data_IF_678811488730
#
_entry.id   IF_678811488730
#
_cell.length_a   1.000
_cell.length_b   1.000
_cell.length_c   1.000
_cell.angle_alpha   90.00
_cell.angle_beta   90.00
_cell.angle_gamma   90.00
#
_symmetry.space_group_name_H-M   'P 1'
#
loop_
_entity.id
_entity.type
_entity.pdbx_description
1 polymer ?
#
# COMPACT_ATOMS: atom_id res chain seq x y z
N UNK A 1 14.16 -12.52 -0.45
CA UNK A 1 15.46 -12.71 -0.59
C UNK A 1 15.63 -13.36 -1.50
N UNK A 2 16.81 -13.55 -1.84
CA UNK A 2 17.63 -13.96 -2.71
C UNK A 2 18.51 -14.94 -1.57
N UNK A 3 18.55 -14.63 -0.02
CA UNK A 3 19.05 -15.45 0.92
C UNK A 3 17.97 -16.31 1.33
N UNK A 4 17.05 -15.99 1.64
CA UNK A 4 15.88 -16.22 1.87
C UNK A 4 15.17 -17.96 1.00
N UNK A 5 15.41 -17.08 -0.09
CA UNK A 5 15.39 -18.79 -1.68
C UNK A 5 15.98 -19.47 -1.53
N UNK A 6 17.88 -19.68 -0.86
CA UNK A 6 18.72 -20.27 -0.62
C UNK A 6 18.63 -21.20 0.28
N UNK A 7 17.72 -20.95 1.58
CA UNK A 7 17.26 -21.57 2.62
C UNK A 7 16.37 -22.95 2.49
N UNK A 8 16.68 -23.90 3.08
CA UNK A 8 17.10 -25.64 2.16
C UNK A 8 15.79 -25.57 2.70
N UNK A 9 14.73 -24.97 3.43
CA UNK A 9 13.20 -24.85 4.17
C UNK A 9 12.41 -23.96 3.04
N UNK A 10 12.97 -23.72 2.03
CA UNK A 10 11.88 -22.24 1.12
C UNK A 10 11.13 -23.46 0.28
N UNK A 11 10.07 -23.68 -0.41
CA UNK A 11 9.68 -24.30 -0.92
C UNK A 11 8.46 -23.44 -1.72
N UNK A 12 8.17 -23.52 -2.71
CA UNK A 12 7.66 -23.05 -3.57
C UNK A 12 6.66 -24.04 -3.95
N UNK A 13 6.83 -25.23 -4.33
CA UNK A 13 5.97 -26.31 -4.59
C UNK A 13 5.23 -26.31 -3.71
N UNK A 14 3.33 -26.31 -3.85
CA UNK A 14 2.52 -26.14 -2.84
C UNK A 14 2.19 -27.93 -2.87
N UNK A 15 2.06 -28.35 -1.47
CA UNK A 15 2.02 -29.66 -1.07
C UNK A 15 1.01 -29.68 -0.20
N UNK A 16 -0.26 -30.09 -0.73
CA UNK A 16 -1.54 -30.46 -0.51
C UNK A 16 -2.49 -29.59 -0.36
N UNK A 17 -3.39 -29.17 0.05
CA UNK A 17 -4.66 -28.05 0.21
C UNK A 17 -3.62 -27.17 1.02
N UNK A 18 -3.04 -27.64 2.12
CA UNK A 18 -2.60 -26.26 3.45
C UNK A 18 -1.77 -24.33 2.57
N UNK A 19 -2.04 -24.55 3.57
CA UNK A 19 -1.27 -22.76 3.59
C UNK A 19 -0.03 -23.08 3.54
N UNK A 20 0.65 -22.66 2.60
CA UNK A 20 2.33 -22.45 2.80
C UNK A 20 2.91 -21.52 3.36
N UNK A 21 3.90 -21.37 4.19
CA UNK A 21 4.57 -20.01 4.80
C UNK A 21 6.02 -19.91 4.46
N UNK A 22 6.29 -20.99 4.16
CA UNK A 22 8.23 -21.17 3.26
C UNK A 22 8.16 -21.12 2.35
N UNK A 23 8.21 -20.11 1.54
CA UNK A 23 8.42 -19.75 -0.06
C UNK A 23 7.87 -18.72 -0.69
N UNK A 24 5.70 -19.00 -0.67
CA UNK A 24 5.12 -18.24 -1.07
C UNK A 24 5.69 -16.86 -0.48
N UNK A 25 5.01 -15.24 -1.18
CA UNK A 25 4.37 -14.31 -0.38
C UNK A 25 3.14 -13.86 -0.69
N UNK A 26 2.98 -13.11 0.80
CA UNK A 26 1.85 -13.35 0.85
C UNK A 26 1.30 -11.62 1.11
N UNK A 27 0.13 -11.21 0.43
CA UNK A 27 -0.39 -9.76 0.63
C UNK A 27 -0.34 -9.42 2.21
N UNK A 28 -0.63 -10.39 3.49
CA UNK A 28 -0.57 -10.14 4.34
C UNK A 28 0.50 -9.55 5.04
N UNK A 29 1.81 -9.91 4.73
CA UNK A 29 2.72 -10.05 5.53
C UNK A 29 3.40 -8.80 4.59
N UNK A 30 3.53 -8.63 3.13
CA UNK A 30 3.46 -7.50 2.37
C UNK A 30 2.89 -6.05 2.98
N UNK A 31 2.16 -6.10 3.67
CA UNK A 31 0.59 -5.20 4.19
C UNK A 31 1.78 -4.57 5.56
N UNK A 32 2.39 -5.98 6.13
CA UNK A 32 2.89 -5.62 7.47
C UNK A 32 4.64 -5.21 7.54
N UNK A 33 4.89 -5.73 6.43
CA UNK A 33 6.57 -4.74 6.20
C UNK A 33 6.36 -3.62 5.35
N UNK A 34 5.26 -3.37 4.70
CA UNK A 34 5.27 -1.79 4.42
C UNK A 34 4.94 -1.02 5.63
N UNK A 35 3.65 -1.58 6.47
CA UNK A 35 3.39 -0.59 7.86
C UNK A 35 4.50 -0.57 8.48
N UNK A 36 5.61 -1.38 8.50
CA UNK A 36 6.89 -1.41 9.07
C UNK A 36 7.69 -0.12 8.51
N UNK A 37 8.12 -0.40 7.32
CA UNK A 37 8.80 0.39 6.44
C UNK A 37 8.21 2.08 6.81
N UNK A 38 7.10 2.40 6.58
CA UNK A 38 6.45 3.63 7.05
C UNK A 38 6.43 4.47 8.10
N UNK A 39 6.65 3.24 9.37
CA UNK A 39 6.98 3.43 10.94
C UNK A 39 8.40 3.99 10.67
N UNK A 40 9.35 3.05 10.28
CA UNK A 40 10.78 3.03 10.36
C UNK A 40 11.20 4.62 9.75
N UNK A 41 10.33 5.11 8.48
CA UNK A 41 10.32 5.93 7.52
C UNK A 41 10.05 7.29 8.35
N UNK A 42 8.95 7.47 8.99
CA UNK A 42 8.10 8.52 9.64
C UNK A 42 9.12 8.02 11.35
N UNK A 43 9.12 7.50 11.88
CA UNK A 43 9.81 7.66 13.33
C UNK A 43 11.05 7.72 13.60
N UNK A 44 12.03 7.05 12.95
CA UNK A 44 13.16 7.06 12.70
C UNK A 44 14.38 7.96 12.15
N UNK A 45 15.15 8.36 12.68
CA UNK A 45 16.36 8.90 11.75
C UNK A 45 17.53 7.43 11.54
N UNK A 46 17.40 7.60 10.09
CA UNK A 46 17.92 6.16 10.00
C UNK A 46 18.56 6.24 8.05
N UNK A 47 19.07 5.40 7.58
CA UNK A 47 19.34 5.73 6.04
C UNK A 47 19.69 4.41 5.07
N UNK A 48 18.81 3.63 5.87
CA UNK A 48 18.96 2.17 5.31
C UNK A 48 17.97 2.15 4.18
N UNK A 49 16.70 2.49 4.34
CA UNK A 49 15.97 2.41 3.70
C UNK A 49 14.94 3.85 3.40
N UNK A 50 14.65 4.07 1.93
CA UNK A 50 14.20 5.40 1.52
C UNK A 50 12.43 5.46 1.49
N UNK A 51 12.06 6.82 0.99
CA UNK A 51 10.61 6.73 0.14
C UNK A 51 10.44 6.00 -1.16
N UNK A 52 11.67 6.05 -1.72
CA UNK A 52 11.44 5.34 -3.09
C UNK A 52 11.42 3.79 -2.93
N UNK A 53 11.79 3.12 -1.57
CA UNK A 53 12.06 1.69 -1.51
C UNK A 53 10.56 1.30 -1.07
N UNK A 54 9.65 2.09 -0.28
CA UNK A 54 8.69 2.36 0.10
C UNK A 54 7.72 2.35 -1.05
N UNK A 55 7.40 2.92 -1.95
CA UNK A 55 7.22 3.31 -3.24
C UNK A 55 7.04 2.48 -3.86
N UNK A 56 8.16 1.78 -4.04
CA UNK A 56 8.67 0.39 -5.39
C UNK A 56 8.34 -0.53 -4.52
N UNK A 57 8.37 -1.05 -3.44
CA UNK A 57 7.40 -2.00 -2.58
C UNK A 57 5.85 -1.99 -2.56
N UNK A 58 5.59 -0.76 -2.90
CA UNK A 58 4.03 -0.73 -2.60
C UNK A 58 3.48 -0.79 -4.28
N UNK A 59 4.38 -0.52 -5.13
CA UNK A 59 4.49 -0.51 -6.71
C UNK A 59 4.08 -2.12 -7.20
N UNK A 60 4.99 -2.71 -6.64
CA UNK A 60 5.00 -4.06 -6.77
C UNK A 60 4.26 -5.15 -6.22
N UNK A 61 3.41 -4.85 -4.85
CA UNK A 61 2.11 -5.17 -4.53
C UNK A 61 0.66 -4.74 -5.09
N UNK A 62 0.99 -3.16 -5.51
CA UNK A 62 -0.08 -2.79 -6.35
C UNK A 62 -0.40 -3.60 -7.72
N UNK A 63 0.78 -4.19 -8.49
CA UNK A 63 0.56 -4.79 -9.78
C UNK A 63 0.38 -6.14 -9.63
N UNK A 64 0.42 -6.77 -8.16
CA UNK A 64 -0.09 -8.19 -7.98
C UNK A 64 -1.77 -8.15 -7.92
N UNK A 65 -2.20 -7.12 -8.00
CA UNK A 65 -3.76 -7.16 -8.01
C UNK A 65 -4.48 -7.50 -9.28
N UNK A 66 -3.26 -8.13 -10.23
CA UNK A 66 -4.27 -8.71 -11.54
C UNK A 66 -3.75 -9.88 -11.47
N UNK A 67 -4.02 -10.44 -12.81
CA UNK A 67 -3.85 -12.17 -13.15
C UNK A 67 -3.68 -11.74 -14.42
N UNK A 68 -2.89 -11.95 -15.56
CA UNK A 68 -2.87 -12.49 -16.41
C UNK A 68 -3.65 -13.79 -16.98
N UNK A 69 -4.79 -13.99 -18.24
CA UNK A 69 -5.20 -15.22 -18.25
C UNK A 69 -4.21 -15.84 -19.52
N UNK A 70 -4.41 -17.38 -20.18
CA UNK A 70 -3.91 -18.04 -21.08
C UNK A 70 -4.64 -17.32 -22.08
N UNK A 71 -5.63 -16.07 -22.53
CA UNK A 71 -5.88 -15.54 -23.90
C UNK A 71 -4.85 -14.15 -23.41
N UNK A 72 -4.50 -13.84 -22.36
CA UNK A 72 -3.71 -12.75 -22.89
C UNK A 72 -4.07 -11.59 -22.00
N UNK A 73 -5.56 -11.76 -21.67
CA UNK A 73 -6.18 -10.97 -20.96
C UNK A 73 -5.94 -10.25 -19.36
N UNK A 74 -5.49 -9.39 -18.91
CA UNK A 74 -4.80 -9.08 -17.70
C UNK A 74 -5.98 -8.74 -16.72
N UNK A 75 -6.93 -9.63 -16.02
CA UNK A 75 -7.99 -9.26 -14.64
C UNK A 75 -7.51 -9.06 -13.25
N UNK A 76 -8.40 -8.01 -13.01
CA UNK A 76 -8.47 -7.61 -11.38
C UNK A 76 -8.33 -8.89 -11.05
N UNK A 77 -7.39 -9.63 -9.81
CA UNK A 77 -7.03 -11.18 -8.85
C UNK A 77 -6.79 -10.54 -7.43
N UNK A 78 -6.90 -10.99 -6.68
CA UNK A 78 -7.02 -11.01 -5.28
C UNK A 78 -7.07 -12.67 -5.09
N UNK A 79 -5.82 -13.01 -4.36
CA UNK A 79 -5.47 -14.15 -3.42
C UNK A 79 -4.71 -14.20 -2.64
N UNK A 80 -4.74 -15.23 -1.82
CA UNK A 80 -3.98 -15.91 -0.60
C UNK A 80 -2.22 -15.64 -0.46
N UNK A 81 -1.75 -16.23 -1.82
CA UNK A 81 -0.45 -16.21 -2.15
C UNK A 81 0.07 -16.20 -3.64
N UNK A 82 1.00 -15.72 -3.44
CA UNK A 82 1.95 -15.58 -4.73
C UNK A 82 3.50 -16.43 -4.86
N UNK A 83 3.74 -16.99 -6.13
CA UNK A 83 5.27 -17.17 -5.75
C UNK A 83 6.07 -15.64 -6.38
N UNK A 84 7.16 -16.19 -5.30
CA UNK A 84 7.93 -14.93 -4.84
C UNK A 84 9.29 -14.90 -5.84
N UNK A 85 9.03 -15.60 -7.13
CA UNK A 85 10.06 -15.86 -8.09
C UNK A 85 9.06 -15.20 -9.37
N UNK A 86 8.03 -15.45 -9.73
CA UNK A 86 7.33 -14.72 -11.46
C UNK A 86 5.80 -14.23 -10.69
N UNK A 87 6.01 -13.50 -9.70
CA UNK A 87 4.82 -12.80 -8.99
C UNK A 87 3.40 -13.64 -8.94
N UNK A 88 3.29 -14.64 -9.83
CA UNK A 88 1.73 -15.39 -10.28
C UNK A 88 1.31 -15.62 -9.03
N UNK A 89 0.16 -15.58 -8.82
CA UNK A 89 -0.96 -16.31 -7.71
C UNK A 89 -1.10 -17.96 -7.76
N UNK A 90 -0.72 -18.80 -6.66
CA UNK A 90 -0.91 -19.93 -6.40
C UNK A 90 -2.04 -20.86 -5.55
N UNK A 91 -2.69 -19.98 -4.79
CA UNK A 91 -3.46 -20.74 -4.48
C UNK A 91 -5.04 -21.20 -5.43
N UNK A 92 -5.72 -20.24 -5.55
CA UNK A 92 -6.91 -20.28 -6.20
C UNK A 92 -6.81 -20.96 -7.81
N UNK A 93 -5.33 -20.83 -8.61
CA UNK A 93 -5.19 -21.66 -10.13
C UNK A 93 -5.11 -23.17 -9.18
N UNK A 94 -4.43 -23.40 -8.19
CA UNK A 94 -3.78 -24.55 -8.13
C UNK A 94 -5.21 -25.85 -7.58
N UNK A 95 -6.09 -24.84 -6.65
CA UNK A 95 -7.01 -25.14 -6.46
C UNK A 95 -8.63 -25.57 -7.17
N UNK A 96 -8.47 -25.17 -8.37
CA UNK A 96 -9.71 -25.25 -9.43
C UNK A 96 -9.11 -26.48 -9.80
N UNK A 97 -7.81 -27.04 -9.71
CA UNK A 97 -7.97 -28.46 -10.63
C UNK A 97 -8.46 -29.56 -8.92
N UNK A 98 -8.67 -29.34 -7.84
CA UNK A 98 -9.35 -29.90 -6.86
C UNK A 98 -10.27 -30.67 -7.10
N UNK A 99 -10.85 -31.33 -7.19
CA UNK A 99 -12.35 -32.72 -7.00
C UNK A 99 -12.92 -32.27 -6.04
N UNK A 100 -12.78 -30.90 -5.05
CA UNK A 100 -13.17 -30.54 -4.07
C UNK A 100 -14.03 -28.93 -4.03
N UNK A 101 -15.15 -29.00 -4.12
CA UNK A 101 -15.61 -27.44 -4.62
C UNK A 101 -15.30 -26.74 -3.24
N UNK A 102 -15.80 -26.97 -2.40
CA UNK A 102 -15.08 -26.20 -1.13
C UNK A 102 -13.93 -25.71 -1.12
N UNK A 103 -13.01 -26.03 -1.93
CA UNK A 103 -11.47 -25.76 -1.99
C UNK A 103 -11.36 -25.14 -2.86
N UNK A 104 -12.18 -24.80 -3.75
CA UNK A 104 -11.45 -23.52 -5.17
C UNK A 104 -11.98 -22.32 -4.96
N UNK A 105 -12.55 -21.88 -4.01
CA UNK A 105 -12.17 -20.27 -3.51
C UNK A 105 -11.80 -19.83 -2.25
N UNK A 106 -11.32 -20.90 -1.40
CA UNK A 106 -10.69 -20.55 -0.39
C UNK A 106 -8.86 -20.04 -1.03
N UNK A 107 -9.32 -18.57 -0.22
CA UNK A 107 -8.19 -17.90 -0.49
C UNK A 107 -8.94 -16.72 -1.37
N UNK A 108 -9.90 -16.29 -1.99
CA UNK A 108 -10.28 -15.72 -2.96
C UNK A 108 -10.78 -14.51 -1.65
N UNK A 109 -10.06 -13.23 -2.39
CA UNK A 109 -10.52 -12.12 -1.91
C UNK A 109 -10.15 -11.63 -0.75
N UNK A 110 -8.32 -12.52 -0.07
CA UNK A 110 -7.81 -13.21 0.80
C UNK A 110 -6.96 -11.77 1.55
N UNK A 111 -7.47 -11.24 2.49
CA UNK A 111 -6.70 -10.57 3.64
C UNK A 111 -5.86 -8.51 2.75
N UNK A 112 -6.60 -8.63 2.15
CA UNK A 112 -6.36 -7.02 1.12
C UNK A 112 -6.87 -6.13 1.88
N UNK A 113 -7.40 -6.00 2.83
CA UNK A 113 -8.33 -4.70 3.70
C UNK A 113 -7.10 -3.81 3.70
N UNK A 114 -6.16 -4.08 4.28
CA UNK A 114 -5.11 -3.47 4.90
C UNK A 114 -4.49 -2.22 3.55
N UNK A 115 -5.04 -2.73 2.12
CA UNK A 115 -4.21 -2.26 1.12
C UNK A 115 -3.99 -0.45 1.01
N UNK A 116 -5.78 -0.36 1.46
CA UNK A 116 -6.03 1.70 1.80
C UNK A 116 -5.29 2.09 2.43
N UNK A 117 -4.97 1.60 3.45
CA UNK A 117 -4.48 2.04 4.77
C UNK A 117 -2.96 2.77 4.33
N UNK A 118 -2.00 1.88 3.74
CA UNK A 118 -1.01 1.63 3.05
C UNK A 118 -0.49 2.86 2.14
N UNK A 119 -1.81 3.73 1.34
CA UNK A 119 -1.96 4.51 0.82
C UNK A 119 -1.93 5.86 1.84
N UNK A 120 -3.35 5.48 2.30
CA UNK A 120 -3.61 6.87 2.84
C UNK A 120 -2.90 7.37 3.96
N UNK A 121 -2.26 6.31 4.83
CA UNK A 121 -1.30 6.60 6.12
C UNK A 121 0.17 6.08 5.70
N UNK A 122 0.16 5.34 4.73
CA UNK A 122 1.13 5.43 4.43
C UNK A 122 2.12 6.17 3.19
N UNK A 123 1.47 6.23 2.28
CA UNK A 123 2.28 6.88 1.02
C UNK A 123 1.87 8.55 1.37
N UNK A 124 0.58 8.74 1.40
CA UNK A 124 -0.14 10.35 1.46
C UNK A 124 0.03 10.37 2.76
N UNK A 125 0.27 9.98 3.68
CA UNK A 125 0.96 10.41 5.31
C UNK A 125 -0.14 10.86 6.03
N UNK A 126 -1.16 10.73 5.75
CA UNK A 126 -2.32 11.16 6.93
C UNK A 126 -2.28 10.08 8.31
N UNK A 127 -1.32 10.56 9.15
CA UNK A 127 -1.50 9.94 10.79
C UNK A 127 -2.35 9.96 11.44
N UNK A 128 -2.31 8.59 11.86
CA UNK A 128 -3.86 8.73 12.84
C UNK A 128 -3.20 9.18 14.66
N UNK A 129 -4.15 10.25 15.10
CA UNK A 129 -4.17 11.13 16.24
C UNK A 129 -5.15 10.53 17.08
N UNK A 130 -4.65 10.83 18.95
CA UNK A 130 -6.13 10.75 19.28
C UNK A 130 -6.20 12.39 19.94
N UNK A 131 -5.50 13.72 19.36
CA UNK A 131 -5.95 14.91 19.82
C UNK A 131 -6.57 15.39 18.43
N UNK A 132 -7.02 16.29 18.58
CA UNK A 132 -7.72 17.14 17.00
C UNK A 132 -6.50 18.03 16.33
N UNK A 133 -5.31 17.08 16.03
CA UNK A 133 -4.44 17.71 15.07
C UNK A 133 -4.86 16.66 13.99
N UNK A 134 -4.94 17.45 12.71
CA UNK A 134 -4.47 16.25 11.61
C UNK A 134 -2.93 16.70 11.26
N UNK A 135 -2.40 15.36 11.55
CA UNK A 135 -0.78 15.46 11.07
C UNK A 135 -0.74 14.65 9.78
N UNK A 136 -0.11 14.95 8.43
CA UNK A 136 0.40 13.93 7.69
C UNK A 136 1.68 14.63 7.02
N UNK A 137 2.44 13.24 7.03
CA UNK A 137 3.72 13.16 6.60
C UNK A 137 4.10 12.11 5.10
N UNK A 138 3.90 12.66 3.82
CA UNK A 138 4.43 12.10 3.17
C UNK A 138 4.97 11.37 2.79
N UNK A 139 5.16 10.01 2.37
CA UNK A 139 6.16 9.18 1.79
C UNK A 139 6.43 9.03 0.22
N UNK A 140 5.72 9.81 -0.12
CA UNK A 140 5.84 10.12 -1.86
C UNK A 140 7.19 11.02 -1.85
N UNK A 141 8.20 10.37 -3.10
CA UNK A 141 9.30 10.80 -2.97
C UNK A 141 9.64 12.59 -3.88
N UNK A 142 10.06 12.98 -3.53
CA UNK A 142 10.69 14.36 -4.34
C UNK A 142 10.42 14.36 -5.69
N UNK A 143 9.72 14.96 -6.27
CA UNK A 143 9.63 14.93 -8.15
C UNK A 143 8.86 13.75 -8.53
N UNK A 144 8.94 13.24 -7.74
CA UNK A 144 8.18 11.94 -8.12
C UNK A 144 6.42 12.04 -8.84
N UNK A 145 5.92 13.43 -8.13
CA UNK A 145 4.75 13.26 -8.65
C UNK A 145 4.40 14.54 -8.46
N UNK A 146 3.96 15.25 -9.53
CA UNK A 146 3.64 16.83 -9.88
C UNK A 146 2.38 16.94 -8.79
N UNK A 147 1.38 16.52 -8.92
CA UNK A 147 0.14 16.60 -8.27
C UNK A 147 -0.51 15.15 -7.68
N UNK A 148 -0.96 15.18 -6.26
CA UNK A 148 -1.68 13.91 -6.16
C UNK A 148 -3.13 15.19 -5.30
N UNK A 149 -3.97 14.10 -5.45
CA UNK A 149 -5.32 14.62 -3.98
C UNK A 149 -5.62 13.26 -3.23
N UNK A 150 -5.49 13.08 -2.28
CA UNK A 150 -6.54 12.49 -1.31
C UNK A 150 -8.05 13.24 -0.84
N UNK A 151 -9.46 12.83 -0.83
CA UNK A 151 -10.33 13.23 -0.77
C UNK A 151 -10.87 12.61 0.11
N UNK A 152 -12.23 13.60 0.60
CA UNK A 152 -13.26 13.33 1.23
C UNK A 152 -13.24 11.60 2.14
N UNK A 153 -12.05 12.23 3.31
CA UNK A 153 -11.72 11.27 4.39
C UNK A 153 -12.37 11.48 5.59
N UNK A 154 -13.06 10.85 6.42
CA UNK A 154 -13.77 11.01 7.60
C UNK A 154 -12.63 10.53 8.56
N UNK A 155 -12.16 11.67 9.36
CA UNK A 155 -11.44 12.22 10.44
C UNK A 155 -11.81 12.77 11.47
N UNK A 156 -12.18 12.35 11.92
CA UNK A 156 -12.03 12.66 13.68
C UNK A 156 -14.00 13.36 13.59
N UNK A 157 -14.69 12.90 13.00
CA UNK A 157 -15.73 13.46 12.61
C UNK A 157 -16.04 14.77 11.41
N UNK A 158 -14.73 14.97 10.80
CA UNK A 158 -14.44 16.06 9.75
C UNK A 158 -13.98 15.36 8.43
N UNK A 159 -14.18 16.05 7.57
CA UNK A 159 -14.04 15.31 5.76
C UNK A 159 -12.69 15.97 5.73
N UNK A 160 -11.59 15.43 5.53
CA UNK A 160 -10.48 15.78 5.48
C UNK A 160 -10.21 15.45 3.96
N UNK A 161 -9.18 16.81 3.63
CA UNK A 161 -8.64 16.27 1.89
C UNK A 161 -7.10 17.14 2.08
N UNK A 162 -6.58 16.22 1.47
CA UNK A 162 -5.30 16.10 1.14
C UNK A 162 -4.91 16.78 0.12
N UNK A 163 -4.05 17.57 -0.45
CA UNK A 163 -3.91 17.82 -2.04
C UNK A 163 -1.86 17.78 -2.10
N UNK A 164 -1.67 18.05 -3.30
CA UNK A 164 -0.26 18.08 -3.39
C UNK A 164 -0.47 18.89 -4.96
N UNK A 165 -0.06 20.17 -5.23
CA UNK A 165 0.01 20.79 -6.69
C UNK A 165 1.63 21.54 -6.16
N UNK A 166 2.38 20.94 -7.33
CA UNK A 166 4.08 21.39 -7.08
C UNK A 166 3.89 22.76 -8.22
N UNK A 167 3.32 23.06 -8.93
CA UNK A 167 3.05 24.32 -9.64
C UNK A 167 1.21 25.00 -9.46
N UNK A 168 0.72 24.45 -8.53
CA UNK A 168 -0.73 25.36 -8.11
C UNK A 168 -1.66 25.31 -9.50
N UNK A 169 -1.30 24.52 -10.33
CA UNK A 169 -2.39 24.81 -12.10
C UNK A 169 -3.00 23.90 -11.98
N UNK A 170 -3.44 22.38 -11.33
CA UNK A 170 -3.63 21.09 -11.14
C UNK A 170 -5.00 21.36 -10.47
N UNK A 171 -5.09 21.93 -9.49
CA UNK A 171 -6.10 22.17 -8.55
C UNK A 171 -6.76 23.77 -8.42
N UNK A 172 -5.92 24.81 -8.78
CA UNK A 172 -6.69 26.24 -8.55
C UNK A 172 -6.88 26.41 -7.24
N UNK A 173 -5.37 26.01 -6.14
CA UNK A 173 -5.17 26.02 -4.52
C UNK A 173 -4.16 26.98 -4.58
N UNK A 174 -3.33 26.56 -5.49
CA UNK A 174 -2.10 27.47 -5.51
C UNK A 174 -1.29 26.33 -5.40
N UNK A 175 0.64 26.55 -4.97
CA UNK A 175 0.84 25.35 -5.08
C UNK A 175 1.44 24.89 -3.80
N UNK A 176 2.13 23.58 -3.20
CA UNK A 176 2.72 22.93 -2.22
C UNK A 176 1.33 21.57 -2.18
N UNK A 177 1.93 21.63 -0.61
CA UNK A 177 1.35 20.44 -0.13
C UNK A 177 0.35 21.29 0.91
N UNK A 178 -1.25 20.89 0.55
CA UNK A 178 -2.27 21.51 1.64
C UNK A 178 -2.75 20.61 2.27
N UNK A 179 -3.51 20.97 3.23
CA UNK A 179 -4.61 19.87 4.24
C UNK A 179 -5.82 20.94 4.65
N UNK A 180 -6.68 20.43 4.22
CA UNK A 180 -8.31 20.74 4.38
C UNK A 180 -9.41 20.29 5.65
N UNK A 181 -10.02 20.48 6.65
CA UNK A 181 -11.33 20.45 7.24
C UNK A 181 -12.36 20.80 6.80
N UNK A 182 -13.39 20.07 6.46
CA UNK A 182 -14.87 20.39 6.15
C UNK A 182 -14.48 21.69 4.81
N UNK A 183 -13.53 21.59 4.00
CA UNK A 183 -13.20 22.53 3.07
C UNK A 183 -12.76 24.05 3.19
N UNK A 184 -12.13 24.16 4.91
CA UNK A 184 -11.24 25.48 5.18
C UNK A 184 -10.05 24.58 5.50
N UNK A 185 -8.75 25.24 4.83
CA UNK A 185 -7.51 25.45 4.96
C UNK A 185 -6.90 25.00 6.32
N UNK A 186 -6.34 23.85 6.76
CA UNK A 186 -5.86 24.07 7.89
C UNK A 186 -4.33 23.97 8.08
N UNK A 187 -3.86 23.73 7.42
CA UNK A 187 -1.94 23.60 7.01
C UNK A 187 -1.72 23.26 5.85
N UNK A 188 -0.88 24.13 5.45
CA UNK A 188 0.33 24.43 4.41
C UNK A 188 1.71 23.90 4.28
N UNK A 189 2.62 23.77 3.38
CA UNK A 189 4.13 23.80 3.40
C UNK A 189 4.00 23.65 1.97
N UNK A 190 4.89 24.20 1.47
CA UNK A 190 5.92 24.72 0.25
C UNK A 190 6.70 23.78 -0.42
N UNK A 191 6.73 22.46 0.55
CA UNK A 191 7.26 20.88 0.02
C UNK A 191 6.61 19.88 0.19
N UNK A 192 7.04 19.12 0.14
CA UNK A 192 6.53 17.75 0.42
C UNK A 192 7.57 17.30 1.77
N UNK A 193 6.76 16.97 2.53
CA UNK A 193 7.25 16.34 3.70
C UNK A 193 5.97 16.32 5.35
N UNK A 194 6.18 16.64 6.41
CA UNK A 194 5.25 16.85 7.28
C UNK A 194 4.74 17.99 7.53
N UNK A 195 3.65 18.15 7.78
CA UNK A 195 2.66 19.40 8.24
C UNK A 195 1.73 18.87 9.01
N UNK A 196 1.35 19.99 9.88
CA UNK A 196 -0.06 19.86 10.63
C UNK A 196 -0.70 21.13 10.86
N UNK A 197 -2.18 20.53 10.90
CA UNK A 197 -3.08 21.77 11.27
C UNK A 197 -4.15 20.88 12.44
N UNK A 198 -4.58 22.37 13.16
CA UNK A 198 -5.59 22.00 14.19
C UNK A 198 -7.06 21.51 14.12
N UNK A 199 -7.67 21.01 13.62
CA UNK A 199 -9.29 20.69 13.47
C UNK A 199 -9.98 21.49 14.28
N UNK A 200 -11.03 22.41 13.30
CA UNK A 200 -11.83 23.58 13.60
C UNK A 200 -13.04 23.09 14.96
#
# INVERSE_FOLDING_TARGET
TTAEQRHPGFVIAYIGDDCQWNGPSWPYSTSQVLTALANVLNNYKQDFVTKADYLETLKIYTRSHHRRLDDGRLVPWIDEDLDSYTGQWLARPRKLDSTRIETRHRGKDYNHSSYCDLIISGLIGLRPRADDVVEVNTLVPDGMWGWFCLDNVLYHGRIITILWDKNGTKYGKGPGLRVYADGKQIAHSDTLGQVSGKLP
#
